data_IF_195115282125
#
_entry.id   IF_195115282125
#
_cell.length_a   1.000
_cell.length_b   1.000
_cell.length_c   1.000
_cell.angle_alpha   90.00
_cell.angle_beta   90.00
_cell.angle_gamma   90.00
#
_symmetry.space_group_name_H-M   'P 1'
#
loop_
_entity.id
_entity.type
_entity.pdbx_description
1 polymer ?
#
# COMPACT_ATOMS: atom_id res chain seq x y z
N UNK A 1 -1.25 -1.71 -8.66
CA UNK A 1 -2.65 -1.11 -7.34
C UNK A 1 -3.26 -0.62 -7.93
N UNK A 2 -4.69 -1.02 -7.48
CA UNK A 2 -5.80 -0.26 -8.06
C UNK A 2 -6.45 0.13 -6.66
N UNK A 3 -6.36 1.20 -6.23
CA UNK A 3 -7.68 1.37 -5.38
C UNK A 3 -8.58 2.24 -5.62
N UNK A 4 -9.82 1.12 -4.77
CA UNK A 4 -10.99 1.87 -5.36
C UNK A 4 -12.14 1.72 -4.01
N UNK A 5 -12.78 2.66 -4.36
CA UNK A 5 -13.61 3.12 -3.17
C UNK A 5 -14.66 3.60 -3.62
N UNK A 6 -15.89 3.15 -3.89
CA UNK A 6 -17.31 3.48 -3.91
C UNK A 6 -17.73 3.67 -3.05
N UNK A 7 -18.73 5.04 -2.96
CA UNK A 7 -19.18 5.66 -1.62
C UNK A 7 -20.57 5.94 -2.40
N UNK A 8 -21.54 5.78 -1.88
CA UNK A 8 -23.03 5.79 -1.94
C UNK A 8 -23.15 7.25 -2.40
N UNK A 9 -23.16 7.95 -1.30
CA UNK A 9 -23.29 9.17 -1.14
C UNK A 9 -22.01 10.06 -1.84
N UNK A 10 -21.09 9.79 -1.37
CA UNK A 10 -19.72 10.39 -2.18
C UNK A 10 -19.14 10.05 -3.35
N UNK A 11 -17.99 11.46 -3.89
CA UNK A 11 -17.25 10.59 -5.48
C UNK A 11 -17.14 9.54 -5.11
N UNK A 12 -16.75 8.54 -6.09
CA UNK A 12 -15.61 7.55 -6.30
C UNK A 12 -14.42 7.85 -6.38
N UNK A 13 -13.75 6.92 -5.66
CA UNK A 13 -12.18 7.40 -6.10
C UNK A 13 -11.81 6.40 -6.31
N UNK A 14 -11.13 6.12 -7.88
CA UNK A 14 -10.32 5.21 -8.52
C UNK A 14 -8.52 5.69 -8.92
N UNK A 15 -7.93 5.06 -7.81
CA UNK A 15 -6.51 4.89 -8.30
C UNK A 15 -5.19 3.96 -8.90
N UNK A 16 -5.30 4.03 -9.97
CA UNK A 16 -4.16 2.95 -10.61
C UNK A 16 -2.73 3.39 -10.82
N UNK A 17 -1.90 2.92 -9.72
CA UNK A 17 -0.58 3.17 -9.55
C UNK A 17 0.30 2.02 -9.86
N UNK A 18 0.98 2.79 -11.09
CA UNK A 18 1.92 1.31 -11.78
C UNK A 18 2.84 0.78 -9.85
N UNK A 19 2.54 -0.42 -9.96
CA UNK A 19 3.65 -1.39 -9.18
C UNK A 19 4.72 -0.79 -8.97
N UNK A 20 5.48 -0.51 -10.29
CA UNK A 20 7.11 -0.32 -10.09
C UNK A 20 7.40 1.17 -9.25
N UNK A 21 6.47 2.04 -9.30
CA UNK A 21 6.12 3.31 -8.31
C UNK A 21 6.01 2.99 -6.98
N UNK A 22 4.67 2.17 -6.83
CA UNK A 22 4.58 1.94 -5.37
C UNK A 22 5.99 1.38 -4.57
N UNK A 23 6.05 0.01 -5.36
CA UNK A 23 7.46 -0.36 -4.47
C UNK A 23 8.57 -0.02 -5.00
N UNK A 24 9.37 0.94 -5.45
CA UNK A 24 10.36 1.53 -5.67
C UNK A 24 11.15 1.49 -4.74
N UNK A 25 12.58 2.23 -4.42
CA UNK A 25 13.34 2.31 -3.06
C UNK A 25 12.99 3.96 -3.15
N UNK A 26 12.40 4.50 -3.95
CA UNK A 26 11.93 6.19 -3.55
C UNK A 26 10.62 6.32 -2.37
N UNK A 27 10.09 5.53 -2.51
CA UNK A 27 8.89 5.26 -2.00
C UNK A 27 8.99 4.57 -0.81
N UNK A 28 10.15 3.37 -0.65
CA UNK A 28 10.36 2.89 0.60
C UNK A 28 11.34 3.80 1.67
N UNK A 29 12.02 4.98 1.03
CA UNK A 29 12.68 5.82 1.87
C UNK A 29 11.24 6.49 2.64
N UNK A 30 10.56 7.32 1.59
CA UNK A 30 9.76 8.32 2.14
C UNK A 30 8.84 7.38 3.28
N UNK A 31 8.55 6.12 2.77
CA UNK A 31 7.04 5.14 3.87
C UNK A 31 8.32 4.77 5.18
N UNK A 32 9.43 4.76 4.90
CA UNK A 32 10.34 4.72 6.58
C UNK A 32 10.06 5.74 6.80
N UNK A 33 10.46 7.25 6.61
CA UNK A 33 10.40 8.46 7.33
C UNK A 33 8.98 8.77 7.84
N UNK A 34 7.92 8.37 6.63
CA UNK A 34 6.46 8.48 7.64
C UNK A 34 6.02 7.54 8.33
N UNK A 35 6.53 6.27 8.59
CA UNK A 35 6.06 5.23 9.49
C UNK A 35 7.02 6.12 10.84
N UNK A 36 8.22 6.18 10.70
CA UNK A 36 9.15 6.63 11.85
C UNK A 36 8.77 7.91 12.86
N UNK A 37 8.15 8.78 11.89
CA UNK A 37 7.38 9.82 12.20
C UNK A 37 5.80 9.60 13.44
N UNK A 38 5.16 8.55 13.32
CA UNK A 38 4.28 8.19 13.75
C UNK A 38 4.53 7.18 15.03
N UNK A 39 5.41 6.24 14.90
CA UNK A 39 5.79 5.41 16.26
C UNK A 39 6.53 5.76 17.24
N UNK A 40 6.74 5.48 18.42
CA UNK A 40 6.98 5.55 19.57
C UNK A 40 8.95 5.23 18.72
N UNK A 41 10.06 5.98 18.71
CA UNK A 41 11.05 5.41 18.56
C UNK A 41 11.79 4.62 19.12
N UNK A 42 10.89 4.44 20.92
CA UNK A 42 11.76 3.11 21.76
C UNK A 42 11.13 1.95 21.05
N UNK A 43 10.27 2.18 20.61
CA UNK A 43 9.43 0.67 19.97
C UNK A 43 10.23 -0.19 18.98
N UNK A 44 10.33 1.03 17.74
CA UNK A 44 11.08 0.15 17.30
C UNK A 44 11.28 1.74 15.88
N UNK A 45 12.40 1.27 15.37
CA UNK A 45 12.87 2.44 14.47
C UNK A 45 12.92 1.70 12.91
N UNK A 46 12.25 1.84 11.79
CA UNK A 46 12.28 1.37 10.30
C UNK A 46 13.31 1.45 9.72
N UNK A 47 14.21 0.80 9.44
CA UNK A 47 15.68 1.34 8.12
C UNK A 47 14.92 1.59 7.32
N UNK A 48 15.31 2.65 6.35
CA UNK A 48 14.70 2.50 4.95
C UNK A 48 15.62 1.41 4.14
N UNK A 49 16.98 0.82 4.48
CA UNK A 49 17.39 -0.05 3.89
C UNK A 49 16.43 -1.45 3.80
N UNK A 50 15.81 -1.60 4.76
CA UNK A 50 15.47 -3.01 5.13
C UNK A 50 14.09 -2.75 4.12
N UNK A 51 12.82 -1.74 4.63
CA UNK A 51 12.07 -1.71 3.68
C UNK A 51 11.99 -1.52 2.33
N UNK A 52 13.39 -0.82 1.22
CA UNK A 52 13.54 -0.79 0.28
C UNK A 52 13.98 -2.98 -0.19
N UNK A 53 14.70 -3.49 0.83
CA UNK A 53 14.46 -4.71 0.15
C UNK A 53 12.97 -5.21 0.70
N UNK A 54 12.31 -5.05 1.47
CA UNK A 54 10.72 -5.80 1.48
C UNK A 54 9.93 -5.41 0.25
N UNK A 55 10.46 -3.80 -0.26
CA UNK A 55 9.60 -3.37 -1.36
C UNK A 55 10.24 -4.35 -2.52
N UNK A 56 11.84 -4.93 -2.86
CA UNK A 56 12.15 -5.49 -4.04
C UNK A 56 11.17 -7.15 -3.51
N UNK A 57 11.30 -7.67 -2.46
CA UNK A 57 10.85 -8.89 -2.35
C UNK A 57 9.28 -8.98 -2.56
N UNK A 58 8.28 -8.04 -2.12
CA UNK A 58 7.40 -7.58 -2.87
C UNK A 58 6.72 -7.63 -4.23
N UNK A 59 7.77 -6.88 -5.10
CA UNK A 59 7.88 -6.23 -6.27
C UNK A 59 7.80 -8.15 -7.47
N UNK A 60 8.77 -9.02 -6.54
CA UNK A 60 9.74 -10.55 -7.20
C UNK A 60 8.10 -11.17 -6.75
N UNK A 61 7.58 -11.32 -5.43
CA UNK A 61 6.18 -11.98 -4.91
C UNK A 61 5.11 -11.40 -6.30
N UNK A 62 4.92 -10.63 -6.11
CA UNK A 62 3.82 -10.14 -6.72
C UNK A 62 3.95 -10.27 -8.35
N UNK A 63 5.15 -10.30 -9.13
CA UNK A 63 5.93 -10.61 -10.46
C UNK A 63 5.17 -12.14 -10.22
N UNK A 64 5.15 -13.11 -9.79
CA UNK A 64 5.25 -14.33 -9.28
C UNK A 64 3.71 -14.93 -9.37
N UNK A 65 3.25 -14.38 -8.43
CA UNK A 65 1.99 -14.71 -8.11
C UNK A 65 0.93 -14.11 -8.55
N UNK A 66 1.19 -12.97 -9.32
CA UNK A 66 0.26 -11.62 -10.01
C UNK A 66 -0.41 -10.80 -8.80
N UNK A 67 -2.07 -11.22 -8.82
CA UNK A 67 -2.65 -10.58 -8.02
C UNK A 67 -2.75 -11.00 -6.41
N UNK A 68 -2.58 -9.37 -5.85
CA UNK A 68 -2.78 -9.56 -4.81
C UNK A 68 -3.66 -8.62 -3.85
N UNK A 69 -4.91 -8.86 -3.51
CA UNK A 69 -5.58 -8.47 -2.51
C UNK A 69 -5.59 -8.27 -1.57
N UNK A 70 -5.40 -6.85 -0.95
CA UNK A 70 -4.97 -6.05 0.11
C UNK A 70 -6.24 -6.05 1.06
N UNK A 71 -7.28 -5.13 0.12
CA UNK A 71 -8.04 -5.09 1.21
C UNK A 71 -9.63 -5.10 0.57
N UNK A 72 -10.84 -5.99 0.87
CA UNK A 72 -11.89 -5.81 0.54
C UNK A 72 -12.65 -5.85 1.48
N UNK A 73 -12.91 -4.43 1.84
CA UNK A 73 -14.64 -4.26 2.99
C UNK A 73 -15.17 -3.97 1.77
N UNK A 74 -16.77 -4.08 2.46
CA UNK A 74 -18.12 -3.60 1.94
C UNK A 74 -18.83 -3.30 3.41
N UNK A 75 -19.22 -2.09 3.67
CA UNK A 75 -19.93 -1.42 4.64
C UNK A 75 -21.03 -2.17 4.59
N UNK A 76 -21.91 -2.16 5.44
CA UNK A 76 -23.83 -2.17 5.45
C UNK A 76 -24.44 -1.23 4.87
N UNK A 77 -23.69 -0.14 4.82
CA UNK A 77 -24.89 0.94 4.08
C UNK A 77 -24.02 0.87 2.45
N UNK A 78 -23.51 0.15 2.18
CA UNK A 78 -23.37 0.07 0.82
C UNK A 78 -21.90 0.05 0.30
N UNK A 79 -21.21 1.07 1.07
CA UNK A 79 -19.88 1.77 0.31
C UNK A 79 -18.58 0.45 0.40
N UNK A 80 -17.93 0.30 -0.78
CA UNK A 80 -16.82 -0.89 -1.01
C UNK A 80 -15.75 0.13 -1.53
N UNK A 81 -14.26 -0.54 -0.30
CA UNK A 81 -12.98 -0.13 -0.04
C UNK A 81 -12.35 -1.35 -0.62
N UNK A 82 -11.90 -1.50 -1.79
CA UNK A 82 -10.97 -2.68 -2.52
C UNK A 82 -9.57 -2.03 -3.00
N UNK A 83 -8.99 -2.52 -2.23
CA UNK A 83 -7.30 -2.35 -2.63
C UNK A 83 -6.47 -3.77 -2.94
N UNK A 84 -6.19 -3.81 -4.31
CA UNK A 84 -4.94 -4.68 -5.23
C UNK A 84 -4.26 -4.20 -5.53
N UNK A 85 -3.13 -4.87 -5.03
CA UNK A 85 -1.46 -4.69 -5.59
C UNK A 85 -1.63 -5.01 -6.95
#
# INVERSE_FOLDING_TARGET
MRIQIKSKDEKNINLLLPTSLVLSNLTAVIAASAINKKIDKKDCEISSRDLCKLMAVMRKVKKKYGRFELVDIQSSDGDIVKIVL
#
